data_IF_709600045379
#
_entry.id   IF_709600045379
#
_cell.length_a   1.000
_cell.length_b   1.000
_cell.length_c   1.000
_cell.angle_alpha   90.00
_cell.angle_beta   90.00
_cell.angle_gamma   90.00
#
_symmetry.space_group_name_H-M   'P 1'
#
loop_
_entity.id
_entity.type
_entity.pdbx_description
1 polymer ?
#
# COMPACT_ATOMS: atom_id res chain seq x y z
N UNK A 1 -11.85 -1.65 -27.77
CA UNK A 1 -12.30 -1.78 -26.06
C UNK A 1 -11.72 -0.81 -25.62
N UNK A 2 -12.40 -0.13 -24.80
CA UNK A 2 -11.73 0.58 -23.96
C UNK A 2 -11.09 0.15 -22.68
N UNK A 3 -9.85 0.88 -22.47
CA UNK A 3 -9.23 -0.32 -21.50
C UNK A 3 -9.01 1.11 -20.18
N UNK A 4 -8.72 0.20 -18.91
CA UNK A 4 -7.90 0.82 -17.47
C UNK A 4 -6.92 0.13 -17.26
N UNK A 5 -6.06 1.09 -16.29
CA UNK A 5 -5.05 1.26 -15.22
C UNK A 5 -5.66 1.44 -14.13
N UNK A 6 -5.20 0.63 -13.34
CA UNK A 6 -5.44 0.53 -11.71
C UNK A 6 -4.20 0.49 -11.37
N UNK A 7 -3.29 1.95 -10.67
CA UNK A 7 -2.26 1.84 -10.27
C UNK A 7 -2.62 1.87 -8.57
N UNK A 8 -1.97 0.66 -8.17
CA UNK A 8 -2.24 0.58 -6.68
C UNK A 8 -1.42 1.02 -5.88
N UNK A 9 -1.38 1.75 -4.88
CA UNK A 9 -0.53 2.10 -3.82
C UNK A 9 0.77 2.33 -3.91
N UNK A 10 1.09 3.08 -5.09
CA UNK A 10 2.44 3.54 -5.28
C UNK A 10 2.71 4.89 -4.42
N UNK A 11 2.89 4.98 -3.47
CA UNK A 11 3.25 5.80 -2.50
C UNK A 11 4.31 5.65 -1.51
N UNK A 12 4.79 6.70 -0.91
CA UNK A 12 6.31 7.07 -0.32
C UNK A 12 6.04 5.95 0.38
N UNK A 13 5.91 5.52 1.45
CA UNK A 13 5.44 4.52 2.71
C UNK A 13 6.08 2.98 1.91
N UNK A 14 5.66 3.10 1.07
CA UNK A 14 6.08 1.44 0.59
C UNK A 14 7.21 1.38 -0.62
N UNK A 15 7.93 2.63 -0.73
CA UNK A 15 9.35 2.85 -1.41
C UNK A 15 10.56 2.89 0.02
N UNK A 16 11.75 2.38 -0.65
CA UNK A 16 12.61 2.72 -0.02
C UNK A 16 12.81 4.00 0.59
N UNK A 17 13.22 3.70 2.38
CA UNK A 17 13.11 4.90 3.10
C UNK A 17 11.77 4.65 3.73
N UNK A 18 10.83 4.53 3.21
CA UNK A 18 9.29 4.51 3.50
C UNK A 18 9.12 3.76 4.83
N UNK A 19 7.90 4.13 5.84
CA UNK A 19 7.77 2.98 6.68
C UNK A 19 7.62 1.93 6.84
N UNK A 20 7.03 1.23 5.45
CA UNK A 20 6.41 -0.47 5.21
C UNK A 20 6.89 -0.51 3.83
N UNK A 21 8.20 0.14 3.70
CA UNK A 21 9.67 -0.08 2.55
C UNK A 21 9.59 -1.31 1.98
N UNK A 22 8.79 -1.35 0.27
CA UNK A 22 9.63 -2.72 -0.44
C UNK A 22 10.60 -2.27 -1.04
N UNK A 23 11.40 -3.42 -0.99
CA UNK A 23 12.62 -3.46 -1.74
C UNK A 23 13.02 -3.01 -3.10
N UNK A 24 13.64 -2.27 -3.35
CA UNK A 24 13.07 -1.90 -5.28
C UNK A 24 12.08 -1.46 -5.35
N UNK A 25 10.94 -0.52 -4.50
CA UNK A 25 9.54 -0.54 -4.86
C UNK A 25 9.10 0.66 -5.35
N UNK A 26 10.37 1.70 -5.91
CA UNK A 26 10.47 3.08 -6.34
C UNK A 26 10.91 2.42 -7.95
N UNK A 27 11.17 1.35 -8.22
CA UNK A 27 12.10 1.27 -9.11
C UNK A 27 10.90 1.02 -10.95
N UNK A 28 9.78 0.73 -10.28
CA UNK A 28 9.04 0.68 -11.06
C UNK A 28 8.05 1.28 -11.17
N UNK A 29 8.31 3.00 -10.74
CA UNK A 29 7.74 4.32 -11.60
C UNK A 29 7.70 4.65 -12.90
N UNK A 30 8.84 4.65 -13.02
CA UNK A 30 8.74 5.27 -14.52
C UNK A 30 8.60 3.73 -15.45
N UNK A 31 8.49 2.76 -15.45
CA UNK A 31 7.06 1.54 -16.23
C UNK A 31 6.17 2.34 -15.51
N UNK A 32 5.13 2.50 -14.77
CA UNK A 32 4.17 2.57 -14.56
C UNK A 32 3.63 3.96 -15.58
N UNK A 33 4.62 4.83 -15.08
CA UNK A 33 4.32 6.15 -16.08
C UNK A 33 4.55 6.16 -17.51
N UNK A 34 5.05 5.61 -17.85
CA UNK A 34 5.12 4.48 -19.43
C UNK A 34 3.59 3.90 -19.97
N UNK A 35 3.24 2.84 -19.32
CA UNK A 35 2.14 2.65 -18.86
C UNK A 35 0.74 3.37 -19.05
N UNK A 36 0.66 4.46 -18.08
CA UNK A 36 -0.68 5.33 -17.58
C UNK A 36 -0.37 5.90 -19.34
N UNK A 37 0.18 6.38 -19.71
CA UNK A 37 0.10 6.81 -21.31
C UNK A 37 -0.45 5.98 -22.18
N UNK A 38 -1.20 4.91 -22.32
CA UNK A 38 -1.36 3.23 -23.10
C UNK A 38 -2.72 3.48 -22.67
N UNK A 39 -3.35 3.87 -22.06
CA UNK A 39 -4.77 3.59 -21.40
C UNK A 39 -5.82 4.21 -21.30
N UNK A 40 -7.34 4.32 -21.53
CA UNK A 40 -8.27 5.07 -21.89
C UNK A 40 -8.31 6.03 -20.21
N UNK A 41 -8.50 5.28 -19.57
CA UNK A 41 -8.40 5.74 -17.96
C UNK A 41 -7.76 5.15 -17.08
N UNK A 42 -6.91 5.95 -16.11
CA UNK A 42 -6.01 5.76 -15.33
C UNK A 42 -6.89 6.31 -13.89
N UNK A 43 -6.69 5.42 -12.93
CA UNK A 43 -7.32 5.27 -11.96
C UNK A 43 -6.06 5.15 -10.64
N UNK A 44 -5.66 5.86 -9.49
CA UNK A 44 -5.04 5.37 -8.49
C UNK A 44 -5.18 5.18 -7.09
N UNK A 45 -5.28 4.00 -6.81
CA UNK A 45 -5.66 4.13 -5.12
C UNK A 45 -4.16 4.34 -4.76
N UNK A 46 -4.90 4.74 -3.31
CA UNK A 46 -4.33 5.01 -1.77
C UNK A 46 -4.49 4.92 -0.68
N UNK A 47 -3.65 4.22 0.00
CA UNK A 47 -4.06 3.23 1.40
C UNK A 47 -3.95 4.78 2.27
N UNK A 48 -4.86 4.58 2.93
CA UNK A 48 -5.60 6.01 3.78
C UNK A 48 -6.08 5.86 5.23
N UNK A 49 -5.40 5.38 6.07
CA UNK A 49 -5.27 5.06 7.52
C UNK A 49 -5.50 6.35 8.17
N UNK A 50 -6.78 6.69 9.10
CA UNK A 50 -6.60 7.18 10.26
C UNK A 50 -5.42 7.21 10.89
N UNK A 51 -5.24 7.90 12.12
CA UNK A 51 -4.22 8.04 12.74
C UNK A 51 -4.68 6.90 13.93
N UNK A 52 -3.87 6.14 14.61
CA UNK A 52 -4.32 4.57 15.10
C UNK A 52 -5.30 3.45 14.42
N UNK A 53 -5.01 3.77 13.06
CA UNK A 53 -5.84 2.61 12.74
C UNK A 53 -5.59 0.88 12.93
N UNK A 54 -6.62 0.12 12.73
CA UNK A 54 -6.65 -1.54 13.38
C UNK A 54 -5.67 -2.34 12.78
N UNK A 55 -4.67 -1.58 11.65
CA UNK A 55 -4.09 -2.20 11.66
C UNK A 55 -2.80 -2.34 11.52
N UNK A 56 -2.23 -1.22 12.58
CA UNK A 56 -1.24 -1.02 13.39
C UNK A 56 -0.87 -1.04 14.59
N UNK A 57 0.99 -1.95 14.42
CA UNK A 57 1.07 -2.44 15.71
C UNK A 57 0.67 -1.71 16.74
N UNK A 58 1.57 -0.31 16.83
CA UNK A 58 0.96 0.65 17.86
C UNK A 58 0.01 0.85 18.75
N UNK A 59 -1.23 0.90 17.49
CA UNK A 59 -2.44 0.83 17.70
C UNK A 59 -3.02 -0.10 19.04
N UNK A 60 -2.00 -1.33 19.25
CA UNK A 60 -2.20 -2.34 20.04
C UNK A 60 -1.25 -2.95 21.21
N UNK A 61 -0.04 -2.29 21.08
CA UNK A 61 0.87 -1.92 21.70
C UNK A 61 1.82 -3.51 21.60
N UNK A 62 2.08 -3.91 20.30
CA UNK A 62 2.53 -5.25 19.57
C UNK A 62 3.58 -4.97 18.52
N UNK A 63 4.65 -6.02 18.51
CA UNK A 63 5.31 -6.13 17.57
C UNK A 63 4.80 -5.81 15.94
N UNK A 64 5.35 -5.52 15.70
CA UNK A 64 5.40 -5.49 13.58
C UNK A 64 5.67 -7.07 13.24
N UNK A 65 4.25 -7.00 12.31
CA UNK A 65 3.75 -8.42 11.90
C UNK A 65 3.30 -9.58 12.72
N UNK A 66 3.30 -9.21 14.29
CA UNK A 66 1.65 -9.90 14.49
C UNK A 66 0.91 -10.38 14.17
N UNK A 67 0.42 -11.55 14.10
CA UNK A 67 -1.04 -11.63 14.26
C UNK A 67 -2.08 -11.72 15.01
N UNK A 68 -2.82 -11.00 14.99
CA UNK A 68 -3.99 -11.07 15.82
C UNK A 68 -5.49 -11.57 15.20
N UNK A 69 -6.28 -11.44 16.45
CA UNK A 69 -7.61 -11.48 16.01
C UNK A 69 -8.57 -10.43 15.68
N UNK A 70 -9.17 -9.59 15.10
CA UNK A 70 -10.11 -8.42 14.84
C UNK A 70 -11.42 -8.96 14.36
N UNK A 71 -12.61 -9.20 15.15
CA UNK A 71 -14.24 -9.30 14.22
C UNK A 71 -13.75 -10.67 13.93
N UNK A 72 -13.14 -11.85 14.26
CA UNK A 72 -13.23 -13.06 14.87
C UNK A 72 -12.00 -13.55 13.06
N UNK A 73 -11.68 -12.72 12.50
CA UNK A 73 -10.48 -12.80 11.53
C UNK A 73 -9.44 -12.64 11.84
N UNK A 74 -8.22 -12.77 10.88
CA UNK A 74 -6.67 -12.58 11.70
C UNK A 74 -6.69 -11.54 10.13
N UNK A 75 -5.75 -10.58 11.15
CA UNK A 75 -4.92 -9.31 10.76
C UNK A 75 -3.38 -9.29 11.07
N UNK A 76 -2.53 -9.25 10.29
CA UNK A 76 -1.07 -8.82 10.23
C UNK A 76 -0.98 -7.64 10.64
N UNK A 77 -0.23 -7.49 11.90
CA UNK A 77 0.14 -5.98 11.94
C UNK A 77 1.47 -5.23 11.14
N UNK A 78 0.69 -4.03 10.47
CA UNK A 78 1.54 -2.94 9.93
C UNK A 78 2.41 -1.87 10.84
N UNK A 79 3.24 -1.40 9.92
CA UNK A 79 3.95 0.18 10.77
C UNK A 79 2.72 0.90 11.49
#
# INVERSE_FOLDING_TARGET
MKNCLIITDVQNDFCPGGALAVAGGNEIIPIVNSLAQKFDKVVATQDWHPHGHVSFAATHNKELYDIITINELQQVLWP
#
